data_IF_940414505153
#
_entry.id   IF_940414505153
#
_cell.length_a   1.000
_cell.length_b   1.000
_cell.length_c   1.000
_cell.angle_alpha   90.00
_cell.angle_beta   90.00
_cell.angle_gamma   90.00
#
_symmetry.space_group_name_H-M   'P 1'
#
loop_
_entity.id
_entity.type
_entity.pdbx_description
1 polymer ?
#
# COMPACT_ATOMS: atom_id res chain seq x y z
N UNK A 1 -2.69 -53.86 -58.05
CA UNK A 1 -2.06 -53.76 -57.20
C UNK A 1 -1.95 -52.16 -57.15
N UNK A 2 -2.92 -51.56 -55.85
CA UNK A 2 -2.84 -50.26 -56.49
C UNK A 2 -1.89 -50.01 -54.88
N UNK A 3 -0.69 -49.29 -54.42
CA UNK A 3 0.14 -48.48 -53.68
C UNK A 3 -0.53 -47.28 -53.38
N UNK A 4 -1.08 -47.24 -52.19
CA UNK A 4 -1.54 -46.24 -51.22
C UNK A 4 -0.41 -45.42 -50.45
N UNK A 5 -0.13 -44.37 -50.94
CA UNK A 5 0.88 -43.47 -50.34
C UNK A 5 0.46 -42.34 -49.29
N UNK A 6 0.27 -42.68 -48.31
CA UNK A 6 -0.13 -41.87 -47.23
C UNK A 6 0.81 -41.01 -46.73
N UNK A 7 0.44 -39.74 -47.60
CA UNK A 7 1.88 -38.67 -46.82
C UNK A 7 1.21 -37.74 -45.17
N UNK A 8 1.78 -38.08 -44.12
CA UNK A 8 1.86 -37.65 -43.00
C UNK A 8 1.78 -35.88 -43.08
N UNK A 9 1.02 -35.41 -42.85
CA UNK A 9 1.37 -33.70 -42.64
C UNK A 9 1.77 -33.83 -41.25
N UNK A 10 2.95 -32.96 -40.81
CA UNK A 10 3.67 -32.80 -39.65
C UNK A 10 3.32 -31.58 -39.42
N UNK A 11 2.28 -31.06 -38.50
CA UNK A 11 1.64 -29.83 -38.36
C UNK A 11 2.83 -28.94 -37.13
N UNK A 12 3.96 -28.65 -37.49
CA UNK A 12 4.51 -27.89 -36.53
C UNK A 12 3.80 -26.12 -36.11
N UNK A 13 2.87 -26.65 -35.11
CA UNK A 13 2.58 -25.35 -34.17
C UNK A 13 3.95 -24.43 -34.03
N UNK A 14 4.31 -23.31 -34.13
CA UNK A 14 5.48 -22.54 -33.29
C UNK A 14 4.48 -21.94 -32.39
N UNK A 15 4.49 -21.72 -31.49
CA UNK A 15 4.40 -20.69 -30.22
C UNK A 15 4.84 -19.98 -30.45
N UNK A 16 4.26 -18.45 -30.87
CA UNK A 16 4.73 -17.26 -30.99
C UNK A 16 4.62 -17.15 -29.18
N UNK A 17 5.59 -17.11 -28.36
CA UNK A 17 5.68 -16.16 -27.12
C UNK A 17 6.07 -15.17 -27.52
N UNK A 18 4.89 -14.61 -27.04
CA UNK A 18 4.50 -12.27 -27.21
C UNK A 18 5.57 -12.49 -25.74
N UNK A 19 6.49 -11.75 -26.52
CA UNK A 19 7.15 -10.94 -24.82
C UNK A 19 6.17 -10.58 -24.11
N UNK A 20 6.03 -10.70 -22.90
CA UNK A 20 5.32 -10.33 -22.27
C UNK A 20 5.69 -8.76 -21.84
N UNK A 21 4.95 -7.92 -21.73
CA UNK A 21 5.52 -6.39 -21.78
C UNK A 21 6.01 -6.36 -20.96
N UNK A 22 7.33 -5.54 -20.59
CA UNK A 22 8.38 -5.12 -19.54
C UNK A 22 7.39 -4.56 -19.14
N UNK A 23 7.89 -4.67 -17.35
CA UNK A 23 7.52 -3.40 -15.94
C UNK A 23 7.63 -2.27 -16.39
N UNK A 24 8.79 -1.65 -16.82
CA UNK A 24 8.95 -0.29 -17.27
C UNK A 24 9.24 -0.85 -19.21
N UNK A 25 8.56 0.76 -19.51
CA UNK A 25 8.71 1.26 -20.71
C UNK A 25 10.35 1.07 -21.38
N UNK A 26 10.41 0.52 -22.53
CA UNK A 26 11.68 0.73 -22.97
C UNK A 26 11.85 2.22 -23.32
N UNK A 27 13.50 2.31 -22.65
CA UNK A 27 14.04 3.82 -22.55
C UNK A 27 13.35 4.41 -21.30
N UNK A 28 12.62 3.59 -20.64
CA UNK A 28 12.12 4.99 -19.45
C UNK A 28 13.12 5.10 -18.48
N UNK A 29 13.48 6.41 -17.79
CA UNK A 29 13.93 6.86 -16.65
C UNK A 29 13.25 7.47 -15.38
N UNK A 30 13.94 6.89 -14.57
CA UNK A 30 13.51 7.14 -13.08
C UNK A 30 14.18 9.05 -13.25
N UNK A 31 13.30 10.06 -12.96
CA UNK A 31 13.87 11.40 -12.91
C UNK A 31 13.01 11.79 -11.44
N UNK A 32 14.00 12.81 -10.65
CA UNK A 32 13.11 13.72 -9.80
C UNK A 32 11.92 14.47 -10.79
N UNK A 33 11.17 14.21 -10.14
CA UNK A 33 9.51 15.29 -9.90
C UNK A 33 9.70 16.77 -9.41
N UNK A 34 10.40 16.65 -8.07
CA UNK A 34 10.62 17.53 -7.09
C UNK A 34 11.62 17.28 -5.82
N UNK A 35 11.21 18.63 -5.34
CA UNK A 35 12.77 18.92 -4.41
C UNK A 35 12.24 19.75 -3.20
N UNK A 36 12.63 19.70 -2.21
CA UNK A 36 12.48 20.99 -1.10
C UNK A 36 11.47 20.43 0.24
N UNK A 37 10.81 19.07 0.14
CA UNK A 37 10.35 18.20 0.90
C UNK A 37 10.99 17.64 2.21
N UNK A 38 10.48 18.05 3.28
CA UNK A 38 11.85 16.88 5.19
C UNK A 38 11.66 15.80 4.85
N UNK A 39 10.26 14.96 4.12
CA UNK A 39 10.38 13.32 4.30
C UNK A 39 8.85 13.31 4.10
N UNK A 40 8.98 12.52 2.37
CA UNK A 40 7.75 12.56 1.56
C UNK A 40 7.73 10.95 1.71
N UNK A 41 6.07 10.46 1.96
CA UNK A 41 5.36 9.23 2.25
C UNK A 41 4.02 9.18 1.46
N UNK A 42 3.55 8.15 1.89
CA UNK A 42 1.94 7.64 1.62
C UNK A 42 1.25 8.34 -0.15
N UNK A 43 2.32 8.13 -1.18
CA UNK A 43 1.55 8.01 -2.32
C UNK A 43 0.35 7.47 -2.78
N UNK A 44 -0.82 8.00 -3.02
CA UNK A 44 -1.63 7.91 -3.41
C UNK A 44 -2.20 8.23 -5.03
N UNK A 45 -3.08 7.23 -5.55
CA UNK A 45 -3.56 7.62 -6.78
C UNK A 45 -5.16 7.57 -6.74
N UNK A 46 -5.20 9.11 -6.90
CA UNK A 46 -6.61 9.37 -7.20
C UNK A 46 -7.58 8.84 -8.34
N UNK A 47 -8.81 8.63 -8.26
CA UNK A 47 -9.38 8.37 -9.66
C UNK A 47 -9.10 8.73 -10.84
N UNK A 48 -8.89 10.00 -11.02
CA UNK A 48 -8.34 11.03 -12.27
C UNK A 48 -6.93 10.82 -12.53
N UNK A 49 -6.18 9.79 -12.01
CA UNK A 49 -4.94 9.32 -12.40
C UNK A 49 -3.96 10.55 -11.49
N UNK A 50 -4.41 11.92 -10.80
CA UNK A 50 -3.39 12.22 -9.88
C UNK A 50 -2.62 11.60 -9.06
N UNK A 51 -1.51 11.94 -8.47
CA UNK A 51 -0.95 11.37 -7.65
C UNK A 51 -0.68 12.29 -6.21
N UNK A 52 -1.23 11.56 -5.18
CA UNK A 52 -1.08 12.61 -4.10
C UNK A 52 0.38 11.80 -3.13
N UNK A 53 0.88 12.84 -2.40
CA UNK A 53 1.89 12.17 -1.22
C UNK A 53 2.09 12.81 -0.63
N UNK A 54 2.58 12.95 1.00
CA UNK A 54 2.10 13.69 1.82
C UNK A 54 4.20 13.90 2.29
N UNK A 55 4.10 15.62 2.69
CA UNK A 55 5.81 15.58 3.25
C UNK A 55 5.49 15.79 5.08
N UNK A 56 5.17 14.42 5.52
CA UNK A 56 4.42 14.29 6.91
C UNK A 56 4.94 15.57 7.98
N UNK A 57 6.43 15.51 8.10
CA UNK A 57 7.07 16.38 9.14
C UNK A 57 6.63 18.09 8.75
N UNK A 58 5.92 18.52 7.71
CA UNK A 58 6.01 19.44 7.75
C UNK A 58 4.38 19.79 7.14
N UNK A 59 3.29 18.63 7.76
CA UNK A 59 1.85 18.98 7.40
C UNK A 59 1.25 18.97 6.55
N UNK A 60 1.84 18.42 5.62
CA UNK A 60 1.42 18.57 4.05
C UNK A 60 1.20 17.65 2.92
N UNK A 61 0.34 17.85 2.28
CA UNK A 61 -0.29 16.89 1.24
C UNK A 61 -0.07 17.71 0.07
N UNK A 62 0.43 16.64 -0.73
CA UNK A 62 0.72 17.58 -2.35
C UNK A 62 0.09 16.22 -3.44
N UNK A 63 -0.22 17.36 -4.30
CA UNK A 63 -0.70 16.72 -5.71
C UNK A 63 0.31 16.95 -6.98
N UNK A 64 0.70 15.98 -7.41
CA UNK A 64 1.14 15.79 -9.32
C UNK A 64 0.29 15.39 -9.75
N UNK A 65 0.06 16.59 -11.06
CA UNK A 65 -1.11 16.77 -11.46
C UNK A 65 -1.00 15.87 -13.03
N UNK A 66 -2.28 15.76 -14.01
CA UNK A 66 -1.49 15.35 -15.13
C UNK A 66 -1.05 16.28 -16.29
N UNK A 67 -0.99 17.58 -15.73
CA UNK A 67 0.22 18.08 -16.58
C UNK A 67 1.93 18.03 -15.73
N UNK A 68 1.92 17.06 -14.96
CA UNK A 68 3.18 16.60 -14.21
C UNK A 68 3.31 18.34 -13.83
N UNK A 69 2.99 18.70 -12.86
CA UNK A 69 2.76 20.06 -11.79
C UNK A 69 2.47 19.45 -10.06
N UNK A 70 3.52 19.79 -9.07
CA UNK A 70 3.14 19.76 -8.06
C UNK A 70 2.69 20.99 -7.28
N UNK A 71 1.77 20.75 -7.12
CA UNK A 71 1.09 21.84 -6.30
C UNK A 71 0.69 21.49 -4.57
N UNK A 72 0.39 22.29 -3.86
CA UNK A 72 -0.06 21.85 -2.35
C UNK A 72 -1.15 21.90 -2.25
N UNK A 73 -2.06 20.41 -1.84
CA UNK A 73 -3.31 20.38 -1.71
C UNK A 73 -3.74 20.71 -0.75
N UNK A 74 -3.26 20.26 0.59
CA UNK A 74 -3.73 20.82 1.73
C UNK A 74 -2.53 20.85 2.92
N UNK A 75 -2.58 21.33 4.01
CA UNK A 75 -1.86 22.45 4.80
C UNK A 75 -2.27 22.00 6.33
N UNK A 76 -3.41 20.86 6.61
CA UNK A 76 -3.93 20.91 7.89
C UNK A 76 -4.20 19.30 7.49
N UNK A 77 -3.05 18.94 7.53
CA UNK A 77 -2.72 17.25 7.11
C UNK A 77 -3.00 15.80 8.28
N UNK A 78 -3.05 16.66 9.50
CA UNK A 78 -2.94 15.84 10.97
C UNK A 78 -1.30 15.16 10.62
N UNK A 79 -0.49 15.59 10.26
CA UNK A 79 1.17 15.56 9.74
C UNK A 79 0.77 13.63 9.28
N UNK A 80 -0.13 13.12 8.20
CA UNK A 80 -0.87 12.32 7.47
C UNK A 80 1.21 11.58 6.67
N UNK A 81 0.99 10.33 6.93
CA UNK A 81 1.52 9.41 6.19
C UNK A 81 0.79 8.84 5.50
N UNK A 82 0.68 7.75 5.41
CA UNK A 82 0.25 6.18 4.20
C UNK A 82 -1.33 7.34 3.92
N UNK A 83 -1.51 6.54 2.64
CA UNK A 83 -3.16 7.04 2.19
C UNK A 83 -3.66 6.71 1.08
N UNK A 84 -5.26 6.10 1.32
CA UNK A 84 -5.55 5.38 -0.29
C UNK A 84 -6.99 6.31 -0.18
N UNK A 85 -6.91 6.13 -1.72
CA UNK A 85 -8.46 6.67 -2.08
C UNK A 85 -9.84 5.53 -1.67
N UNK A 86 -10.93 5.69 -1.43
CA UNK A 86 -11.90 4.64 -1.60
C UNK A 86 -12.38 4.73 -2.77
N UNK A 87 -13.64 3.95 -3.04
CA UNK A 87 -14.51 4.21 -4.28
C UNK A 87 -15.40 5.19 -4.99
N UNK A 88 -15.68 6.19 -3.84
CA UNK A 88 -16.40 7.56 -3.94
C UNK A 88 -15.10 8.57 -3.92
N UNK A 89 -13.68 8.30 -4.42
CA UNK A 89 -12.84 9.36 -4.67
C UNK A 89 -12.80 10.19 -3.15
N UNK A 90 -12.87 9.93 -1.73
CA UNK A 90 -12.18 10.31 -0.66
C UNK A 90 -11.21 10.15 -0.87
N UNK A 91 -10.38 10.25 0.39
CA UNK A 91 -9.23 10.57 0.70
C UNK A 91 -9.00 9.98 2.01
N UNK A 92 -8.39 9.01 2.72
CA UNK A 92 -8.61 8.67 3.55
C UNK A 92 -6.73 8.64 4.08
N UNK A 93 -6.50 8.59 5.39
CA UNK A 93 -5.10 8.94 5.56
C UNK A 93 -4.83 8.39 7.15
N UNK A 94 -3.32 8.13 7.87
CA UNK A 94 -2.99 7.74 8.83
C UNK A 94 -2.35 9.11 9.29
N UNK A 95 -2.72 10.24 9.99
CA UNK A 95 -3.23 11.25 10.55
C UNK A 95 -2.27 10.84 11.89
N UNK A 96 -0.73 10.77 11.77
CA UNK A 96 0.01 10.91 13.33
C UNK A 96 0.50 11.44 13.99
N UNK A 97 -0.05 12.81 14.02
CA UNK A 97 -0.24 13.86 14.63
C UNK A 97 -0.87 13.53 16.10
N UNK A 98 -1.85 12.52 15.69
CA UNK A 98 -2.94 12.70 16.72
C UNK A 98 -3.46 11.04 16.84
N UNK A 99 -2.60 9.93 16.44
CA UNK A 99 -3.00 8.86 16.22
C UNK A 99 -4.14 8.08 15.64
N UNK A 100 -4.48 8.97 14.78
CA UNK A 100 -5.50 8.58 14.13
C UNK A 100 -5.81 8.21 12.87
N UNK A 101 -7.12 7.25 11.87
CA UNK A 101 -7.10 7.19 10.72
C UNK A 101 -8.15 8.00 10.54
N UNK A 102 -8.18 9.24 9.27
CA UNK A 102 -8.71 10.63 9.11
C UNK A 102 -9.34 10.68 7.43
N UNK A 103 -10.31 11.34 7.08
CA UNK A 103 -11.00 11.38 5.49
C UNK A 103 -11.03 12.54 5.69
N UNK A 104 -11.08 13.29 3.91
CA UNK A 104 -10.89 14.31 3.74
C UNK A 104 -11.90 14.34 2.94
N UNK A 105 -12.75 15.19 3.33
CA UNK A 105 -14.36 16.00 2.33
C UNK A 105 -13.70 17.18 1.11
N UNK A 106 -14.60 16.88 0.30
CA UNK A 106 -14.73 17.40 -1.18
C UNK A 106 -14.12 19.03 -0.36
N UNK A 107 -14.14 19.67 0.21
CA UNK A 107 -13.67 21.13 0.87
C UNK A 107 -12.34 20.74 1.25
N UNK A 108 -11.68 19.74 1.50
CA UNK A 108 -10.22 19.35 1.40
C UNK A 108 -10.45 19.53 2.98
N UNK A 109 -11.29 19.10 4.11
CA UNK A 109 -11.12 19.37 5.36
C UNK A 109 -11.30 17.52 5.88
N UNK A 110 -10.18 17.59 7.02
CA UNK A 110 -9.84 16.69 7.39
C UNK A 110 -11.12 16.45 8.67
N UNK A 111 -11.37 15.06 8.47
CA UNK A 111 -12.26 14.64 9.90
C UNK A 111 -11.37 13.44 10.80
N UNK A 112 -12.20 13.25 11.47
CA UNK A 112 -12.05 12.09 12.38
C UNK A 112 -12.66 10.85 11.82
N UNK A 113 -11.91 9.99 11.56
CA UNK A 113 -12.50 8.66 10.97
C UNK A 113 -12.34 7.71 12.32
N UNK A 114 -10.91 7.07 12.55
CA UNK A 114 -10.91 6.41 13.89
C UNK A 114 -9.96 6.80 14.61
N UNK A 115 -9.54 6.25 16.10
CA UNK A 115 -8.85 7.05 16.57
C UNK A 115 -8.69 6.05 18.15
N UNK A 116 -8.97 4.89 18.33
CA UNK A 116 -9.09 4.03 19.61
C UNK A 116 -9.02 2.59 19.37
N UNK A 117 -8.52 1.91 19.74
CA UNK A 117 -8.46 0.18 19.97
C UNK A 117 -8.76 0.09 21.65
N UNK A 118 -9.72 -0.76 21.92
CA UNK A 118 -9.67 -1.03 23.88
C UNK A 118 -9.59 -0.16 24.34
N UNK A 119 -10.48 1.00 24.37
CA UNK A 119 -10.62 2.41 25.32
C UNK A 119 -8.99 3.06 25.44
N UNK A 120 -7.90 2.79 24.19
CA UNK A 120 -6.86 3.16 24.32
C UNK A 120 -6.21 3.70 23.21
N UNK A 121 -5.55 4.79 22.97
CA UNK A 121 -5.22 5.46 21.68
C UNK A 121 -4.18 4.39 21.07
N UNK A 122 -4.32 4.87 19.14
CA UNK A 122 -3.46 3.83 18.59
C UNK A 122 -2.28 4.25 18.83
N UNK A 123 -1.40 3.46 18.56
CA UNK A 123 0.64 3.69 18.58
C UNK A 123 0.57 4.85 17.59
N UNK A 124 0.35 5.12 16.13
CA UNK A 124 0.77 5.57 15.25
C UNK A 124 0.31 4.68 14.18
N UNK A 125 -1.20 4.95 13.75
CA UNK A 125 -1.46 4.39 12.35
C UNK A 125 -0.13 5.10 11.41
N UNK A 126 0.20 3.65 10.21
CA UNK A 126 1.87 4.51 9.47
C UNK A 126 0.83 3.94 8.03
N UNK A 127 0.33 3.07 7.60
CA UNK A 127 -0.24 2.41 6.35
C UNK A 127 -1.53 2.09 6.29
N UNK A 128 -2.13 2.19 4.62
CA UNK A 128 -3.28 1.48 4.86
C UNK A 128 -3.62 1.48 3.63
N UNK A 129 -4.73 0.27 3.47
CA UNK A 129 -5.26 -0.05 2.16
C UNK A 129 -7.00 -0.22 2.88
N UNK A 130 -7.70 0.22 1.67
CA UNK A 130 -9.12 -0.03 1.47
C UNK A 130 -9.86 -1.01 0.32
N UNK A 131 -10.29 -1.85 1.24
CA UNK A 131 -10.32 -3.10 0.01
C UNK A 131 -11.78 -2.88 -0.92
N UNK A 132 -12.27 -3.37 -1.72
CA UNK A 132 -13.55 -2.59 -2.37
C UNK A 132 -14.96 -2.98 -1.89
N UNK A 133 -15.28 -3.50 -0.70
CA UNK A 133 -16.46 -3.62 0.27
C UNK A 133 -16.11 -2.41 0.94
N UNK A 134 -15.04 -1.38 0.90
CA UNK A 134 -15.38 -0.61 1.56
C UNK A 134 -14.37 -0.91 2.80
N UNK A 135 -13.77 -1.68 3.38
CA UNK A 135 -13.16 -1.98 4.67
C UNK A 135 -11.81 -1.43 4.89
N UNK A 136 -11.19 -1.28 5.78
CA UNK A 136 -9.64 -0.84 5.68
C UNK A 136 -9.07 -1.25 6.74
N UNK A 137 -7.70 -2.02 6.14
CA UNK A 137 -6.52 -2.68 6.74
C UNK A 137 -5.49 -1.51 6.92
N UNK A 138 -5.10 -1.83 7.72
CA UNK A 138 -4.00 -0.02 8.48
C UNK A 138 -3.21 -1.16 9.15
N UNK A 139 -1.96 -0.13 9.35
CA UNK A 139 -0.80 -0.75 10.19
C UNK A 139 -0.54 0.10 11.25
N UNK A 140 -0.23 -0.26 12.60
CA UNK A 140 -0.01 0.67 13.64
C UNK A 140 1.29 0.00 14.03
N UNK A 141 2.53 0.69 13.92
CA UNK A 141 3.23 0.13 14.46
C UNK A 141 3.90 1.74 15.77
N UNK A 142 4.65 1.93 16.14
CA UNK A 142 5.16 2.56 17.07
C UNK A 142 6.71 3.35 16.53
N UNK A 143 6.55 4.56 16.37
CA UNK A 143 7.44 5.21 15.36
C UNK A 143 7.88 6.63 16.28
N UNK A 144 8.55 6.74 17.31
CA UNK A 144 8.63 8.14 17.84
C UNK A 144 8.72 9.12 17.21
N UNK A 145 7.98 10.05 17.28
CA UNK A 145 8.10 11.50 16.36
C UNK A 145 8.52 12.38 17.17
N UNK A 146 9.76 13.67 17.13
CA UNK A 146 9.65 14.53 17.81
C UNK A 146 9.23 15.75 18.02
N UNK A 147 7.61 15.78 17.49
CA UNK A 147 6.58 16.77 17.14
C UNK A 147 5.51 16.20 18.22
N UNK A 148 5.39 14.93 18.46
CA UNK A 148 4.47 14.50 19.49
C UNK A 148 5.12 14.92 21.12
N UNK A 149 4.23 15.29 22.11
CA UNK A 149 4.24 15.88 23.27
C UNK A 149 5.10 14.82 24.41
N UNK A 150 5.73 14.49 25.09
CA UNK A 150 5.74 14.12 26.17
C UNK A 150 4.80 12.63 26.89
N UNK A 151 3.58 13.33 26.07
CA UNK A 151 2.56 12.07 26.55
C UNK A 151 2.16 10.95 25.36
N UNK A 152 2.87 11.26 24.06
CA UNK A 152 2.40 9.99 23.50
C UNK A 152 3.69 9.20 23.42
N UNK A 153 2.92 7.72 24.17
CA UNK A 153 3.87 6.78 24.57
C UNK A 153 3.41 5.58 23.65
N UNK A 154 4.00 4.44 23.66
CA UNK A 154 3.25 2.95 22.70
C UNK A 154 1.99 2.60 23.80
N UNK A 155 1.01 3.15 23.06
CA UNK A 155 -0.34 2.72 24.21
C UNK A 155 -1.11 1.14 24.01
N UNK A 156 -0.71 0.81 22.82
CA UNK A 156 -1.67 -0.53 22.60
C UNK A 156 -0.25 -1.88 22.92
N UNK A 157 -0.77 -2.57 23.55
CA UNK A 157 0.28 -3.89 24.18
C UNK A 157 1.00 -4.23 22.95
N UNK A 158 0.87 -4.36 21.71
CA UNK A 158 1.59 -4.80 20.90
C UNK A 158 1.64 -3.56 19.59
N UNK A 159 2.30 -3.98 18.82
CA UNK A 159 2.48 -3.05 17.03
C UNK A 159 1.71 -4.28 16.00
N UNK A 160 0.29 -3.98 15.97
CA UNK A 160 -0.89 -4.70 15.57
C UNK A 160 -1.04 -4.06 14.17
N UNK A 161 -1.77 -5.15 12.74
CA UNK A 161 -2.19 -4.56 11.74
C UNK A 161 -4.06 -5.26 12.50
N UNK A 162 -4.78 -3.51 12.05
CA UNK A 162 -6.10 -3.74 12.18
C UNK A 162 -7.02 -3.91 10.73
N UNK A 163 -8.07 -4.37 11.22
CA UNK A 163 -9.62 -4.64 10.46
C UNK A 163 -10.48 -3.33 10.83
N UNK A 164 -11.03 -2.29 10.11
CA UNK A 164 -11.94 -1.22 10.38
C UNK A 164 -12.86 -1.82 9.21
N UNK A 165 -14.08 -2.61 9.49
CA UNK A 165 -15.42 -2.66 8.87
C UNK A 165 -16.03 -1.60 8.56
N UNK A 166 -16.41 -1.69 7.23
CA UNK A 166 -17.53 -0.25 6.71
C UNK A 166 -18.72 -0.20 7.66
N UNK A 167 -19.07 -1.09 8.43
CA UNK A 167 -20.03 -0.47 9.76
C UNK A 167 -19.49 -0.18 10.82
N UNK A 168 -18.01 0.35 10.86
CA UNK A 168 -17.29 0.79 12.12
C UNK A 168 -17.16 -0.10 12.96
N UNK A 169 -17.08 -1.29 12.91
CA UNK A 169 -16.29 -2.13 13.86
C UNK A 169 -14.84 -2.50 13.81
N UNK A 170 -14.04 -2.17 14.82
CA UNK A 170 -12.52 -2.61 14.60
C UNK A 170 -11.92 -3.82 15.27
N UNK A 171 -11.09 -4.54 14.41
CA UNK A 171 -10.70 -5.66 14.69
C UNK A 171 -9.11 -5.94 14.81
N UNK A 172 -8.55 -6.47 15.74
CA UNK A 172 -6.70 -6.21 15.71
C UNK A 172 -6.82 -7.85 14.59
N UNK A 173 -6.15 -8.08 13.49
CA UNK A 173 -6.55 -9.05 12.71
C UNK A 173 -4.61 -9.65 13.02
N UNK A 174 -3.45 -9.13 13.40
CA UNK A 174 -2.28 -8.79 13.38
C UNK A 174 -1.61 -8.72 14.60
N UNK A 175 -0.75 -9.74 15.69
CA UNK A 175 -0.18 -8.80 16.49
C UNK A 175 0.91 -9.29 16.72
N UNK A 176 1.50 -10.16 16.02
CA UNK A 176 3.27 -10.84 16.18
C UNK A 176 4.17 -10.35 14.78
N UNK A 177 3.80 -9.34 14.70
CA UNK A 177 4.67 -8.19 14.09
C UNK A 177 5.78 -7.25 14.76
N UNK A 178 7.06 -7.32 14.50
CA UNK A 178 7.80 -6.26 15.43
C UNK A 178 7.69 -4.97 14.76
N UNK A 179 7.49 -4.61 14.20
CA UNK A 179 7.30 -3.15 13.49
C UNK A 179 6.37 -3.09 11.83
N UNK A 180 5.17 -3.57 11.66
CA UNK A 180 4.28 -3.31 10.69
C UNK A 180 4.39 -1.99 9.93
N UNK A 181 4.51 -1.77 8.72
CA UNK A 181 4.72 -0.94 7.71
C UNK A 181 3.83 -1.04 6.74
N UNK A 182 4.35 -0.91 5.63
CA UNK A 182 3.64 -0.86 4.38
C UNK A 182 2.86 -1.82 4.15
N UNK A 183 1.36 -1.74 3.18
CA UNK A 183 0.41 -2.68 3.75
C UNK A 183 -0.08 -2.78 1.69
N UNK A 184 -0.74 -3.71 1.53
CA UNK A 184 -1.34 -3.46 0.04
C UNK A 184 -2.10 -4.50 -0.18
N UNK A 185 -3.41 -5.05 -0.77
CA UNK A 185 -4.40 -5.90 -0.50
C UNK A 185 -4.19 -6.28 -2.53
N UNK A 186 -4.94 -6.99 -2.95
CA UNK A 186 -5.38 -7.19 -4.03
C UNK A 186 -6.45 -6.79 -4.55
N UNK A 187 -7.25 -6.53 -5.84
CA UNK A 187 -7.96 -5.36 -6.58
C UNK A 187 -9.55 -6.62 -6.58
N UNK A 188 -9.08 -7.51 -6.20
CA UNK A 188 -10.56 -8.65 -5.62
C UNK A 188 -10.60 -9.11 -4.65
N UNK A 189 -10.01 -7.90 -3.64
CA UNK A 189 -9.81 -8.17 -1.84
C UNK A 189 -9.88 -9.33 -1.36
N UNK A 190 -8.82 -10.53 -1.60
CA UNK A 190 -9.29 -11.61 -1.30
C UNK A 190 -7.59 -12.10 -0.61
N UNK A 191 -6.55 -11.18 -0.84
CA UNK A 191 -4.97 -11.47 -0.42
C UNK A 191 -4.77 -9.93 0.29
N UNK A 192 -4.11 -10.38 1.49
CA UNK A 192 -3.33 -8.64 1.73
C UNK A 192 -2.02 -9.15 1.87
N UNK A 193 -0.93 -8.35 1.51
CA UNK A 193 0.39 -8.42 2.13
C UNK A 193 0.57 -7.31 2.71
N UNK A 194 1.06 -7.74 4.02
CA UNK A 194 1.94 -6.68 5.11
C UNK A 194 3.51 -6.82 5.17
N UNK A 195 4.04 -6.02 5.53
CA UNK A 195 5.58 -5.89 5.84
C UNK A 195 5.89 -5.59 6.81
N UNK A 196 6.76 -6.73 7.82
CA UNK A 196 7.63 -6.29 8.91
C UNK A 196 8.94 -5.71 8.55
N UNK A 197 8.68 -4.55 8.65
CA UNK A 197 9.96 -4.11 8.31
C UNK A 197 11.03 -4.44 9.35
N UNK A 198 11.07 -4.26 10.42
CA UNK A 198 12.22 -4.70 11.73
C UNK A 198 12.04 -6.19 11.85
N UNK A 199 11.87 -7.26 10.96
CA UNK A 199 11.87 -8.56 10.35
C UNK A 199 12.30 -8.99 9.53
N UNK A 200 12.82 -7.98 8.38
CA UNK A 200 12.81 -7.79 6.66
C UNK A 200 11.92 -8.80 5.99
N UNK A 201 10.50 -9.28 5.81
CA UNK A 201 9.90 -9.97 5.71
C UNK A 201 8.93 -9.09 5.08
N UNK A 202 7.75 -9.48 4.11
CA UNK A 202 6.67 -9.83 3.56
C UNK A 202 6.00 -10.39 3.93
N UNK A 203 4.64 -10.74 4.22
CA UNK A 203 4.23 -11.86 4.45
C UNK A 203 2.73 -11.49 3.75
N UNK A 204 1.88 -12.95 3.10
CA UNK A 204 0.74 -12.19 2.70
C UNK A 204 -0.30 -13.41 3.40
N UNK A 205 -1.87 -12.58 3.42
CA UNK A 205 -2.60 -13.63 3.84
C UNK A 205 -3.90 -13.90 3.25
N UNK A 206 -4.96 -14.59 3.20
CA UNK A 206 -6.08 -14.58 2.41
C UNK A 206 -7.09 -14.18 3.23
N UNK A 207 -7.83 -13.02 2.82
CA UNK A 207 -8.78 -12.30 3.16
C UNK A 207 -10.48 -13.31 3.85
N UNK A 208 -10.83 -12.88 4.53
CA UNK A 208 -12.14 -13.82 4.82
C UNK A 208 -13.17 -13.07 4.82
N UNK A 209 -14.63 -13.56 4.41
CA UNK A 209 -15.60 -12.72 3.98
C UNK A 209 -16.04 -11.80 5.66
N UNK A 210 -15.83 -12.12 6.70
CA UNK A 210 -15.97 -11.27 7.52
C UNK A 210 -14.53 -10.85 7.89
N UNK A 211 -13.65 -10.12 7.45
CA UNK A 211 -12.88 -9.35 7.21
C UNK A 211 -11.19 -9.99 8.31
N UNK A 212 -11.23 -10.95 8.94
CA UNK A 212 -10.54 -11.74 9.54
C UNK A 212 -9.31 -12.39 7.87
N UNK A 213 -8.26 -12.53 8.96
CA UNK A 213 -7.34 -13.17 7.73
C UNK A 213 -6.75 -14.53 8.23
N UNK A 214 -6.10 -15.14 7.48
CA UNK A 214 -5.73 -16.51 7.29
C UNK A 214 -4.89 -16.88 6.45
N UNK A 215 -4.00 -18.24 6.40
CA UNK A 215 -3.06 -18.79 5.54
C UNK A 215 -1.82 -18.09 5.44
N UNK A 216 -1.33 -17.66 6.65
CA UNK A 216 -0.07 -16.22 6.60
C UNK A 216 0.61 -17.54 5.72
N UNK A 217 1.74 -16.75 5.19
CA UNK A 217 2.70 -17.64 4.21
C UNK A 217 3.63 -16.40 3.56
N UNK A 218 4.78 -16.70 4.03
CA UNK A 218 5.95 -15.96 3.74
C UNK A 218 6.10 -15.39 2.01
N UNK A 219 6.22 -14.50 1.74
CA UNK A 219 5.90 -13.49 0.64
C UNK A 219 7.47 -13.36 -0.52
N UNK A 220 8.11 -12.52 0.38
CA UNK A 220 9.56 -11.97 0.05
C UNK A 220 10.52 -11.36 1.30
N UNK A 221 12.02 -11.62 1.37
CA UNK A 221 12.70 -11.94 1.94
C UNK A 221 13.12 -10.25 2.20
N UNK A 222 12.01 -9.05 2.27
CA UNK A 222 12.27 -7.78 2.13
C UNK A 222 11.15 -7.16 3.21
N UNK A 223 11.91 -6.09 4.23
CA UNK A 223 10.59 -4.99 4.59
C UNK A 223 10.52 -4.18 3.42
N UNK A 224 9.30 -3.38 3.71
CA UNK A 224 8.56 -2.35 2.93
C UNK A 224 8.21 -0.89 3.73
N UNK A 225 8.76 -0.04 2.99
CA UNK A 225 8.15 1.34 4.18
C UNK A 225 6.67 1.56 3.35
N UNK A 226 6.55 1.45 2.05
CA UNK A 226 5.14 1.32 1.04
C UNK A 226 5.16 0.50 0.35
N UNK A 227 3.67 0.08 -0.04
CA UNK A 227 3.72 -1.32 -1.46
C UNK A 227 2.56 -0.43 -2.58
N UNK A 228 2.60 -1.13 -3.62
CA UNK A 228 1.44 -0.36 -4.10
C UNK A 228 1.47 -2.03 -5.04
N UNK A 229 0.74 -2.56 -6.13
CA UNK A 229 -0.27 -3.64 -6.74
C UNK A 229 -0.17 -3.03 -8.26
N UNK A 230 0.40 -3.26 -9.18
CA UNK A 230 -0.16 -3.41 -10.88
C UNK A 230 -1.38 -4.46 -10.70
N UNK A 231 -1.70 -4.18 -11.83
CA UNK A 231 -2.74 -5.04 -12.87
C UNK A 231 -2.81 -6.31 -13.16
N UNK A 232 -0.96 -6.80 -13.29
CA UNK A 232 -0.29 -8.24 -13.24
C UNK A 232 -0.39 -9.22 -11.86
N UNK A 233 -0.95 -7.95 -10.76
CA UNK A 233 -0.38 -8.41 -9.53
C UNK A 233 0.77 -8.29 -8.90
N UNK A 234 1.69 -7.85 -9.78
CA UNK A 234 2.92 -7.50 -9.00
C UNK A 234 3.08 -6.73 -7.83
N UNK A 235 3.69 -6.60 -6.86
CA UNK A 235 3.70 -5.96 -5.41
C UNK A 235 5.22 -5.19 -6.12
N UNK A 236 5.36 -4.03 -5.96
CA UNK A 236 6.46 -2.54 -5.90
C UNK A 236 5.94 -2.55 -4.15
N UNK A 237 7.64 -2.96 -3.75
CA UNK A 237 8.32 -2.80 -2.47
C UNK A 237 9.43 -1.64 -2.37
N UNK A 238 8.95 0.03 -1.38
CA UNK A 238 9.78 0.76 -1.23
C UNK A 238 10.97 0.30 -0.24
N UNK A 239 11.96 0.07 -0.66
CA UNK A 239 13.15 0.26 0.59
C UNK A 239 14.31 0.44 -0.30
N UNK A 240 14.99 1.50 0.03
CA UNK A 240 15.84 2.35 -0.70
C UNK A 240 15.84 2.53 -2.22
N UNK A 241 15.30 1.76 -2.77
CA UNK A 241 14.73 1.42 -4.17
C UNK A 241 13.37 1.06 -4.33
N UNK A 242 13.01 0.68 -5.19
CA UNK A 242 11.66 0.36 -5.77
C UNK A 242 11.84 -1.73 -6.26
N UNK A 243 11.38 -2.15 -5.36
CA UNK A 243 11.64 -3.72 -5.90
C UNK A 243 10.58 -4.29 -6.41
N UNK A 244 10.25 -5.30 -7.40
CA UNK A 244 9.29 -5.72 -7.48
C UNK A 244 8.95 -7.25 -7.80
N UNK A 245 8.16 -7.89 -7.50
CA UNK A 245 7.98 -9.30 -7.08
C UNK A 245 6.69 -9.50 -7.73
N UNK A 246 7.08 -10.82 -8.32
CA UNK A 246 5.53 -11.36 -8.99
C UNK A 246 4.93 -11.80 -7.98
N UNK A 247 3.54 -12.35 -8.26
CA UNK A 247 2.70 -12.80 -7.73
C UNK A 247 2.86 -14.09 -6.64
N UNK A 248 4.03 -14.59 -7.59
CA UNK A 248 4.73 -15.73 -7.03
C UNK A 248 5.37 -15.36 -5.57
N UNK A 249 6.01 -14.53 -5.36
CA UNK A 249 6.93 -13.89 -4.48
C UNK A 249 8.40 -14.03 -5.27
N UNK A 250 8.45 -13.76 -6.60
CA UNK A 250 9.90 -14.07 -7.39
C UNK A 250 10.08 -12.34 -7.85
N UNK A 251 11.61 -11.96 -7.54
CA UNK A 251 11.77 -10.72 -7.48
C UNK A 251 12.05 -10.80 -8.96
N UNK A 252 11.31 -9.50 -10.01
CA UNK A 252 11.14 -9.49 -11.41
C UNK A 252 12.02 -8.12 -11.85
N UNK A 253 12.17 -7.53 -11.13
CA UNK A 253 12.53 -6.32 -11.76
C UNK A 253 13.23 -4.88 -9.98
N UNK A 254 14.10 -4.24 -10.56
CA UNK A 254 14.67 -3.39 -9.93
C UNK A 254 14.51 -2.13 -10.22
N UNK A 255 14.42 -1.07 -9.71
CA UNK A 255 14.23 0.49 -10.24
C UNK A 255 14.69 1.29 -9.16
N UNK A 256 15.91 1.91 -9.76
CA UNK A 256 16.60 2.88 -9.23
C UNK A 256 16.67 4.38 -9.69
#
# INVERSE_FOLDING_TARGET
>A
MYRIYTSLLLFVTVALFGQEPGIIAENAKVTQAGTGYAFTEGPAVSPDGSVYFTDQPSDRIYVWNENREIALWSDDTGRSNGMYFDAEGELVACADLHNQLAYFDSDKKRHLLFENYEDKHLNGPNDLWIAPNGDIYFTDPYYHRDYWEELHTEAQDTRGVYHLSSDGVITRVIDDYKQPNGIIGTPDGKTLYVADINDGKIWKYDIRPDGTLTGKTFFAPKGSDGMTIDEQGNIYLTMGKVWVYSPGGELIQEIE
#
